data_IF_328065634696
#
_entry.id   IF_328065634696
#
_cell.length_a   1.000
_cell.length_b   1.000
_cell.length_c   1.000
_cell.angle_alpha   90.00
_cell.angle_beta   90.00
_cell.angle_gamma   90.00
#
_symmetry.space_group_name_H-M   'P 1'
#
loop_
_entity.id
_entity.type
_entity.pdbx_description
1 polymer ?
#
# COMPACT_ATOMS: atom_id res chain seq x y z
N UNK A 1 26.48 -50.83 -50.12
CA UNK A 1 27.42 -50.56 -49.95
C UNK A 1 26.92 -48.62 -49.76
N UNK A 2 27.70 -48.00 -49.17
CA UNK A 2 27.61 -46.80 -48.36
C UNK A 2 26.68 -46.41 -47.34
N UNK A 3 27.32 -46.48 -46.42
CA UNK A 3 26.00 -46.44 -44.52
C UNK A 3 26.16 -44.71 -44.91
N UNK A 4 25.33 -43.39 -44.90
CA UNK A 4 24.80 -42.71 -44.71
C UNK A 4 24.66 -42.27 -43.02
N UNK A 5 25.54 -42.21 -42.20
CA UNK A 5 25.44 -41.88 -40.55
C UNK A 5 24.14 -40.38 -40.69
N UNK A 6 23.54 -40.45 -39.87
CA UNK A 6 22.30 -39.62 -39.48
C UNK A 6 22.91 -39.07 -38.26
N UNK A 7 23.15 -38.19 -38.09
CA UNK A 7 23.91 -37.46 -36.96
C UNK A 7 22.48 -36.98 -36.60
N UNK A 8 21.82 -37.19 -35.49
CA UNK A 8 20.79 -36.74 -34.92
C UNK A 8 21.57 -35.04 -33.72
N UNK A 9 21.05 -34.15 -34.17
CA UNK A 9 21.49 -33.23 -33.98
C UNK A 9 20.49 -33.61 -32.05
N UNK A 10 20.94 -33.19 -30.89
CA UNK A 10 20.43 -33.36 -29.78
C UNK A 10 20.35 -31.68 -30.07
N UNK A 11 18.71 -31.00 -29.98
CA UNK A 11 18.73 -29.24 -29.83
C UNK A 11 18.32 -29.25 -28.45
N UNK A 12 19.75 -29.52 -27.66
CA UNK A 12 19.22 -29.10 -26.31
C UNK A 12 18.57 -27.61 -26.31
N UNK A 13 17.41 -27.66 -25.28
CA UNK A 13 16.66 -26.36 -25.19
C UNK A 13 17.57 -25.50 -24.60
N UNK A 14 17.99 -24.85 -25.25
CA UNK A 14 18.52 -23.28 -24.43
C UNK A 14 17.27 -22.67 -24.36
N UNK A 15 17.52 -22.77 -22.87
CA UNK A 15 16.41 -21.28 -22.49
C UNK A 15 16.42 -20.58 -23.03
N UNK A 16 15.25 -20.13 -23.28
CA UNK A 16 14.67 -18.51 -24.14
C UNK A 16 15.46 -17.78 -23.76
N UNK A 17 15.75 -17.13 -24.87
CA UNK A 17 16.85 -15.48 -24.39
C UNK A 17 15.54 -14.52 -23.72
N UNK A 18 16.44 -13.81 -22.72
CA UNK A 18 15.83 -13.36 -21.70
C UNK A 18 14.71 -12.11 -22.66
N UNK A 19 15.13 -11.76 -23.63
CA UNK A 19 14.12 -11.02 -24.13
C UNK A 19 12.69 -11.39 -25.20
N UNK A 20 13.01 -12.66 -25.36
CA UNK A 20 11.75 -13.36 -25.70
C UNK A 20 11.36 -14.08 -24.92
N UNK A 21 11.67 -14.53 -23.73
CA UNK A 21 10.35 -14.85 -22.47
C UNK A 21 9.46 -13.51 -22.21
N UNK A 22 10.05 -12.00 -22.12
CA UNK A 22 9.40 -11.30 -21.61
C UNK A 22 8.23 -10.69 -22.54
N UNK A 23 8.75 -10.88 -24.14
CA UNK A 23 7.63 -10.75 -25.30
C UNK A 23 6.74 -11.42 -25.07
N UNK A 24 6.99 -13.13 -24.65
CA UNK A 24 5.76 -13.80 -24.87
C UNK A 24 5.45 -13.60 -24.07
N UNK A 25 5.34 -12.90 -22.71
CA UNK A 25 4.67 -12.85 -21.27
C UNK A 25 3.83 -11.49 -21.61
N UNK A 26 4.10 -10.48 -22.34
CA UNK A 26 3.50 -9.84 -22.83
C UNK A 26 2.46 -9.99 -23.80
N UNK A 27 2.69 -10.80 -25.08
CA UNK A 27 1.79 -11.56 -25.75
C UNK A 27 0.55 -12.45 -25.77
N UNK A 28 1.37 -12.78 -24.58
CA UNK A 28 -0.08 -13.53 -23.49
C UNK A 28 -0.74 -12.87 -22.52
N UNK A 29 -0.54 -11.79 -22.03
CA UNK A 29 -1.40 -10.94 -20.90
C UNK A 29 -2.31 -9.68 -22.38
N UNK A 30 -1.57 -9.52 -23.91
CA UNK A 30 -2.16 -9.12 -24.74
C UNK A 30 -3.57 -9.80 -25.60
N UNK A 31 -3.13 -11.26 -25.20
CA UNK A 31 -4.45 -12.27 -25.70
C UNK A 31 -5.28 -12.68 -24.47
N UNK A 32 -5.28 -11.81 -23.85
CA UNK A 32 -6.04 -11.79 -22.37
C UNK A 32 -5.88 -13.10 -21.26
N UNK A 33 -4.73 -13.74 -21.71
CA UNK A 33 -4.05 -14.95 -20.41
C UNK A 33 -3.31 -14.18 -19.51
N UNK A 34 -3.50 -15.08 -18.31
CA UNK A 34 -2.85 -14.88 -16.87
C UNK A 34 -1.65 -15.20 -17.30
N UNK A 35 -0.75 -14.68 -16.06
CA UNK A 35 0.47 -14.98 -16.12
C UNK A 35 0.88 -15.48 -14.50
N UNK A 36 1.72 -16.54 -14.57
CA UNK A 36 1.95 -17.35 -13.56
C UNK A 36 2.68 -16.90 -12.71
N UNK A 37 3.28 -17.03 -11.15
CA UNK A 37 4.20 -16.13 -10.54
C UNK A 37 5.41 -15.92 -10.77
N UNK A 38 5.82 -16.72 -11.94
CA UNK A 38 7.43 -17.13 -11.80
C UNK A 38 7.39 -16.10 -13.45
N UNK A 39 6.62 -16.20 -14.28
CA UNK A 39 6.71 -15.24 -15.58
C UNK A 39 6.26 -13.98 -15.35
N UNK A 40 5.43 -13.27 -14.16
CA UNK A 40 5.14 -12.33 -13.89
C UNK A 40 6.74 -11.13 -13.10
N UNK A 41 7.01 -12.61 -12.40
CA UNK A 41 8.42 -12.38 -11.64
C UNK A 41 9.64 -11.95 -12.59
N UNK A 42 9.68 -12.79 -13.57
CA UNK A 42 10.71 -12.82 -14.74
C UNK A 42 10.54 -11.35 -15.42
N UNK A 43 9.41 -10.62 -15.98
CA UNK A 43 8.88 -9.47 -16.38
C UNK A 43 9.49 -8.55 -15.62
N UNK A 44 8.62 -8.57 -14.39
CA UNK A 44 8.84 -7.49 -13.88
C UNK A 44 10.38 -6.92 -12.82
N UNK A 45 11.51 -8.62 -12.51
CA UNK A 45 12.64 -8.20 -12.82
C UNK A 45 13.73 -7.60 -13.70
N UNK A 46 12.93 -7.60 -15.39
CA UNK A 46 13.71 -7.31 -16.39
C UNK A 46 13.04 -5.74 -15.99
N UNK A 47 11.51 -5.18 -15.52
CA UNK A 47 11.45 -3.85 -15.49
C UNK A 47 12.63 -2.79 -14.45
N UNK A 48 13.00 -3.51 -13.13
CA UNK A 48 13.39 -3.05 -12.36
C UNK A 48 15.11 -3.04 -12.52
N UNK A 49 15.72 -3.93 -13.16
CA UNK A 49 17.04 -3.75 -13.89
C UNK A 49 16.82 -2.61 -15.16
N UNK A 50 16.48 -2.12 -15.49
CA UNK A 50 16.06 -0.99 -16.53
C UNK A 50 16.01 -1.64 -17.97
N UNK A 51 15.92 -3.36 -18.11
CA UNK A 51 16.21 -3.75 -19.41
C UNK A 51 14.88 -3.95 -20.39
N UNK A 52 13.69 -3.33 -19.88
CA UNK A 52 12.38 -3.63 -20.37
C UNK A 52 12.19 -2.31 -21.13
N UNK A 53 12.01 -2.57 -22.57
CA UNK A 53 11.72 -1.18 -23.44
C UNK A 53 10.38 -0.27 -22.59
N UNK A 54 10.35 0.68 -22.58
CA UNK A 54 9.35 1.58 -22.49
C UNK A 54 7.90 1.53 -23.03
N UNK A 55 8.06 0.70 -24.48
CA UNK A 55 6.60 0.56 -25.06
C UNK A 55 6.11 -1.02 -24.81
N UNK A 56 7.20 -2.02 -24.55
CA UNK A 56 7.00 -2.87 -23.77
C UNK A 56 6.45 -2.74 -22.55
N UNK A 57 7.21 -2.48 -21.84
CA UNK A 57 6.35 -1.99 -20.44
C UNK A 57 5.00 -1.18 -20.10
N UNK A 58 4.83 -0.06 -21.44
CA UNK A 58 3.32 0.22 -21.34
C UNK A 58 2.40 -0.94 -22.20
N UNK A 59 2.87 -1.59 -22.88
CA UNK A 59 1.71 -2.73 -23.25
C UNK A 59 1.68 -3.92 -22.40
N UNK A 60 2.34 -4.23 -21.46
CA UNK A 60 2.23 -4.69 -20.10
C UNK A 60 1.35 -4.13 -19.33
N UNK A 61 1.21 -3.00 -18.73
CA UNK A 61 0.89 -2.35 -17.77
C UNK A 61 -0.95 -2.41 -18.00
N UNK A 62 -0.41 -2.10 -19.13
CA UNK A 62 -2.44 -1.42 -20.07
C UNK A 62 -2.68 -2.99 -20.30
N UNK A 63 -2.47 -4.05 -20.81
CA UNK A 63 -2.44 -5.28 -20.79
C UNK A 63 -3.00 -6.20 -19.46
N UNK A 64 -2.57 -6.02 -18.35
CA UNK A 64 -2.84 -6.41 -17.06
C UNK A 64 -3.93 -5.58 -16.39
N UNK A 65 -4.21 -4.28 -16.97
CA UNK A 65 -5.17 -3.26 -16.27
C UNK A 65 -6.70 -3.74 -16.96
N UNK A 66 -6.55 -4.19 -18.60
CA UNK A 66 -7.56 -4.35 -19.42
C UNK A 66 -7.88 -5.87 -19.21
N UNK A 67 -7.49 -6.68 -18.88
CA UNK A 67 -7.53 -7.92 -18.46
C UNK A 67 -8.02 -8.07 -17.12
N UNK A 68 -7.16 -7.27 -15.76
CA UNK A 68 -7.36 -7.31 -14.45
C UNK A 68 -5.76 -8.08 -13.94
N UNK A 69 -6.12 -8.14 -12.96
CA UNK A 69 -4.50 -8.80 -12.48
C UNK A 69 -5.10 -9.69 -11.28
N UNK A 70 -4.07 -10.47 -11.64
CA UNK A 70 -4.48 -11.68 -10.64
C UNK A 70 -3.62 -11.71 -9.48
N UNK A 71 -3.89 -12.38 -8.39
CA UNK A 71 -2.84 -12.55 -7.46
C UNK A 71 -1.39 -13.51 -7.76
N UNK A 72 -1.59 -14.25 -8.53
CA UNK A 72 -0.29 -14.55 -8.98
C UNK A 72 0.78 -13.79 -9.61
N UNK A 73 -0.23 -12.67 -10.70
CA UNK A 73 1.27 -11.43 -11.05
C UNK A 73 1.43 -10.56 -9.89
N UNK A 74 0.43 -9.92 -8.92
CA UNK A 74 0.66 -9.05 -8.58
C UNK A 74 2.10 -9.96 -7.28
N UNK A 75 1.85 -11.46 -6.64
CA UNK A 75 3.17 -12.07 -6.28
C UNK A 75 4.54 -11.99 -6.87
N UNK A 76 4.44 -12.31 -7.84
CA UNK A 76 5.51 -12.40 -8.85
C UNK A 76 6.62 -11.27 -8.95
N UNK A 77 5.17 -10.07 -9.08
CA UNK A 77 5.98 -8.22 -9.24
C UNK A 77 6.26 -8.29 -8.07
N UNK A 78 5.51 -8.09 -6.91
CA UNK A 78 6.04 -7.93 -5.77
C UNK A 78 7.55 -8.52 -5.36
N UNK A 79 7.65 -9.59 -5.66
CA UNK A 79 8.34 -10.53 -4.88
C UNK A 79 9.88 -9.91 -5.90
N UNK A 80 9.99 -9.71 -7.51
CA UNK A 80 10.41 -8.78 -7.90
C UNK A 80 11.10 -8.06 -7.47
N UNK A 81 10.17 -6.98 -6.90
CA UNK A 81 10.56 -5.47 -6.63
C UNK A 81 11.19 -5.83 -5.43
N UNK A 82 10.59 -6.65 -4.35
CA UNK A 82 11.48 -6.83 -3.02
C UNK A 82 12.54 -6.88 -2.74
N UNK A 83 13.52 -8.13 -3.46
CA UNK A 83 14.60 -8.85 -4.21
C UNK A 83 15.70 -7.44 -4.21
N UNK A 84 15.06 -6.63 -5.27
CA UNK A 84 16.07 -5.57 -5.25
C UNK A 84 15.89 -4.20 -3.96
N UNK A 85 14.85 -3.86 -3.37
CA UNK A 85 14.75 -3.01 -2.37
C UNK A 85 15.74 -2.91 -1.39
N UNK A 86 15.82 -1.61 -1.08
CA UNK A 86 16.85 -1.50 0.21
C UNK A 86 16.28 -1.76 1.36
N UNK A 87 17.59 -2.46 2.53
CA UNK A 87 16.92 -3.25 3.43
C UNK A 87 16.52 -1.84 4.61
N UNK A 88 15.53 -2.67 5.57
CA UNK A 88 14.92 -1.86 6.53
C UNK A 88 14.89 -2.86 8.00
N UNK A 89 15.98 -2.36 8.81
CA UNK A 89 16.24 -2.94 10.13
C UNK A 89 15.05 -3.20 10.84
N UNK A 90 14.06 -4.04 10.89
CA UNK A 90 13.03 -4.59 11.26
C UNK A 90 13.03 -4.76 12.74
N UNK A 91 11.86 -4.02 13.38
CA UNK A 91 12.15 -4.35 14.93
C UNK A 91 11.61 -6.06 15.50
N UNK A 92 12.00 -6.45 16.41
CA UNK A 92 11.33 -7.59 16.65
C UNK A 92 9.55 -7.53 17.18
N UNK A 93 9.35 -6.60 17.76
CA UNK A 93 8.15 -6.10 17.99
C UNK A 93 7.21 -5.95 17.19
N UNK A 94 5.88 -6.40 17.59
CA UNK A 94 4.78 -6.15 16.43
C UNK A 94 4.68 -4.91 16.06
N UNK A 95 4.66 -4.60 14.77
CA UNK A 95 4.34 -3.09 14.28
C UNK A 95 3.20 -3.60 12.86
N UNK A 96 2.72 -1.96 12.55
CA UNK A 96 1.92 -2.28 11.33
C UNK A 96 1.91 -1.27 10.24
N UNK A 97 1.36 -1.72 9.16
CA UNK A 97 1.20 -0.21 8.04
C UNK A 97 -0.22 -0.31 7.65
N UNK A 98 -0.50 1.08 7.28
CA UNK A 98 -1.93 1.47 6.84
C UNK A 98 -1.85 2.69 6.26
N UNK A 99 -2.16 1.89 4.54
CA UNK A 99 -2.21 2.48 2.85
C UNK A 99 -3.38 2.10 1.89
N UNK A 100 -3.51 3.05 1.24
CA UNK A 100 -4.19 2.30 0.39
C UNK A 100 -3.12 2.33 -1.13
N UNK A 101 -3.96 2.02 -2.23
CA UNK A 101 -3.33 1.65 -3.38
C UNK A 101 -3.27 3.12 -4.08
N UNK A 102 -4.22 4.22 -3.87
CA UNK A 102 -4.98 5.06 -4.60
C UNK A 102 -5.66 4.53 -5.76
N UNK A 103 -6.10 5.88 -6.45
CA UNK A 103 -6.61 5.81 -7.93
C UNK A 103 -8.01 5.62 -7.58
N UNK A 104 -8.67 5.71 -6.53
CA UNK A 104 -9.98 5.97 -6.36
C UNK A 104 -10.54 7.64 -6.18
N UNK A 105 -9.73 8.18 -7.15
CA UNK A 105 -10.07 9.77 -7.54
C UNK A 105 -11.11 10.38 -6.26
N UNK A 106 -11.18 10.27 -4.75
CA UNK A 106 -12.27 10.64 -3.85
C UNK A 106 -11.76 12.18 -4.28
N UNK A 107 -10.13 12.02 -3.67
CA UNK A 107 -9.94 13.57 -3.31
C UNK A 107 -9.84 13.83 -1.90
N UNK A 108 -10.32 12.38 -1.01
CA UNK A 108 -10.15 12.90 0.26
C UNK A 108 -8.65 13.40 1.29
N UNK A 109 -8.95 13.63 2.65
CA UNK A 109 -7.99 14.07 3.40
C UNK A 109 -7.00 12.29 3.53
N UNK A 110 -6.05 12.94 3.83
CA UNK A 110 -4.79 11.83 4.06
C UNK A 110 -5.41 10.79 5.02
N UNK A 111 -6.25 10.28 4.94
CA UNK A 111 -7.15 9.38 6.20
C UNK A 111 -5.84 8.21 7.27
N UNK A 112 -5.22 7.51 5.87
CA UNK A 112 -4.22 6.49 6.55
C UNK A 112 -3.00 6.70 7.27
N UNK A 113 -2.77 8.08 6.65
CA UNK A 113 -1.96 8.66 7.35
C UNK A 113 -1.91 9.49 8.33
N UNK A 114 -2.99 9.80 8.73
CA UNK A 114 -3.94 10.42 10.20
C UNK A 114 -3.94 9.14 11.30
N UNK A 115 -4.84 8.14 10.39
CA UNK A 115 -4.93 6.98 11.39
C UNK A 115 -4.24 5.94 11.71
N UNK A 116 -2.53 5.75 11.11
CA UNK A 116 -1.68 5.05 11.49
C UNK A 116 -0.92 6.25 12.47
N UNK A 117 -0.62 7.30 12.19
CA UNK A 117 -0.52 7.84 14.07
C UNK A 117 -1.30 8.26 14.98
N UNK A 118 -2.82 8.23 14.98
CA UNK A 118 -3.41 7.84 15.99
C UNK A 118 -3.53 6.08 16.25
N UNK A 119 -3.02 5.10 16.01
CA UNK A 119 -2.62 3.96 16.08
C UNK A 119 -1.40 4.06 16.89
N UNK A 120 -0.33 4.61 16.10
CA UNK A 120 0.30 4.55 17.11
C UNK A 120 0.64 5.16 18.67
N UNK A 121 0.03 6.46 18.53
CA UNK A 121 -1.02 6.99 19.80
C UNK A 121 -1.41 6.47 20.93
N UNK A 122 -2.06 5.13 20.33
CA UNK A 122 -2.80 4.14 20.82
C UNK A 122 -1.51 3.00 21.08
N UNK A 123 0.01 2.89 21.31
CA UNK A 123 0.61 2.06 21.38
C UNK A 123 0.86 1.14 20.45
N UNK A 124 0.45 0.75 19.22
CA UNK A 124 0.70 0.02 18.16
C UNK A 124 1.36 0.44 17.11
N UNK A 125 2.67 0.17 17.27
CA UNK A 125 4.01 0.87 16.38
C UNK A 125 3.30 1.04 15.11
N UNK A 126 3.70 2.05 14.18
CA UNK A 126 3.23 2.17 12.97
C UNK A 126 4.79 2.04 11.84
N UNK A 127 5.07 1.37 10.79
CA UNK A 127 6.33 1.98 9.87
C UNK A 127 4.99 2.17 8.29
N UNK A 128 4.88 3.19 8.25
CA UNK A 128 4.60 3.55 7.16
C UNK A 128 4.91 4.07 6.04
N UNK A 129 4.75 2.98 4.75
CA UNK A 129 5.40 3.22 3.84
C UNK A 129 4.28 3.65 2.32
N UNK A 130 5.15 5.22 1.72
CA UNK A 130 4.09 6.16 1.49
C UNK A 130 5.16 6.63 0.45
N UNK A 131 3.84 7.67 -0.22
CA UNK A 131 5.40 7.88 -1.70
C UNK A 131 4.38 9.37 -1.68
N UNK A 132 5.09 11.26 -2.17
CA UNK A 132 4.14 12.22 -3.21
C UNK A 132 3.45 11.20 -3.73
N UNK A 133 1.91 12.02 -4.14
CA UNK A 133 1.10 12.00 -4.75
C UNK A 133 1.14 11.92 -6.66
N UNK A 134 1.04 11.25 -7.03
CA UNK A 134 1.20 10.87 -8.52
C UNK A 134 -0.07 11.27 -9.15
N UNK A 135 -1.51 11.10 -8.79
CA UNK A 135 -3.27 10.86 -9.27
C UNK A 135 -3.75 12.20 -8.64
N UNK A 136 -3.75 12.35 -7.33
CA UNK A 136 -4.41 13.50 -5.87
C UNK A 136 -3.85 14.27 -6.05
N UNK A 137 -4.43 15.55 -5.03
CA UNK A 137 -3.72 16.96 -4.98
C UNK A 137 -3.03 16.34 -3.57
N UNK A 138 -2.61 15.78 -3.09
CA UNK A 138 -2.05 15.55 -1.75
C UNK A 138 -1.72 13.90 -1.32
N UNK A 139 -0.15 13.96 -1.42
CA UNK A 139 0.00 12.35 -1.03
C UNK A 139 0.43 12.36 0.34
N UNK A 140 0.55 11.32 0.99
CA UNK A 140 1.26 10.85 2.19
C UNK A 140 2.42 11.60 2.59
N UNK A 141 3.74 11.47 1.76
CA UNK A 141 4.76 12.50 2.08
C UNK A 141 4.40 13.71 1.81
N UNK A 142 3.41 14.15 0.65
CA UNK A 142 3.49 15.66 0.99
C UNK A 142 2.43 16.26 1.89
N UNK A 143 2.02 15.48 2.71
CA UNK A 143 1.21 16.17 4.04
C UNK A 143 2.12 16.33 4.85
N UNK A 144 3.00 15.14 5.13
CA UNK A 144 3.74 14.80 6.34
C UNK A 144 5.06 16.28 6.02
N UNK A 145 5.31 16.55 4.34
CA UNK A 145 6.52 17.27 4.65
C UNK A 145 5.52 19.28 5.10
N UNK A 146 4.48 19.17 4.81
CA UNK A 146 3.71 20.05 5.16
C UNK A 146 3.58 20.25 6.32
N UNK A 147 4.00 19.27 7.35
CA UNK A 147 3.65 19.61 8.70
C UNK A 147 4.86 19.61 9.23
N UNK A 148 6.24 19.91 8.42
CA UNK A 148 7.55 20.20 8.82
C UNK A 148 8.03 19.28 8.96
N UNK A 149 8.00 17.92 8.74
CA UNK A 149 8.47 16.28 9.01
C UNK A 149 10.04 16.21 7.47
N UNK A 150 10.84 15.77 8.13
CA UNK A 150 11.91 15.69 6.67
C UNK A 150 11.85 13.62 6.74
N UNK A 151 12.07 13.73 5.37
CA UNK A 151 11.79 12.55 5.03
C UNK A 151 12.74 11.45 4.62
N UNK A 152 13.42 12.25 4.15
CA UNK A 152 14.59 12.18 3.15
C UNK A 152 16.15 11.13 4.24
N UNK A 153 15.33 10.27 4.98
CA UNK A 153 15.87 9.41 5.70
C UNK A 153 16.53 8.63 6.08
N UNK A 154 18.00 8.29 6.66
CA UNK A 154 18.26 6.78 6.26
C UNK A 154 17.62 5.88 6.72
N UNK A 155 17.55 4.40 6.53
CA UNK A 155 16.92 3.44 7.54
C UNK A 155 17.49 3.20 8.55
N UNK A 156 18.13 3.51 9.22
CA UNK A 156 18.74 3.21 11.00
C UNK A 156 17.98 4.55 10.82
N UNK A 157 18.46 5.93 10.65
CA UNK A 157 17.41 7.18 11.21
C UNK A 157 16.02 6.76 11.30
N UNK A 158 15.24 6.23 10.43
CA UNK A 158 13.89 5.69 10.51
C UNK A 158 13.60 5.02 11.13
N UNK A 159 14.56 3.62 11.87
CA UNK A 159 14.46 3.01 12.50
C UNK A 159 14.03 3.00 14.28
N UNK A 160 15.69 4.47 14.45
CA UNK A 160 15.59 5.21 15.65
C UNK A 160 14.65 5.93 16.16
N UNK A 161 13.86 6.57 14.74
CA UNK A 161 12.90 7.34 15.09
C UNK A 161 11.26 6.63 15.24
N UNK A 162 11.49 5.21 15.16
CA UNK A 162 10.13 4.48 14.90
C UNK A 162 10.46 3.88 16.25
N UNK A 163 11.31 3.29 17.14
CA UNK A 163 11.52 3.13 18.35
C UNK A 163 11.55 4.53 19.10
N UNK A 164 11.85 4.90 18.94
CA UNK A 164 11.32 6.87 20.26
C UNK A 164 9.78 7.07 20.44
N UNK A 165 9.29 7.27 18.96
CA UNK A 165 8.03 7.78 18.72
C UNK A 165 6.85 6.71 18.27
N UNK A 166 7.14 5.62 18.11
CA UNK A 166 5.82 4.45 17.75
C UNK A 166 5.80 4.78 16.21
N UNK A 167 5.86 5.57 15.54
CA UNK A 167 5.57 5.77 14.50
C UNK A 167 6.65 6.19 13.63
N UNK A 168 6.54 5.76 11.98
CA UNK A 168 8.42 6.25 10.92
C UNK A 168 7.55 6.57 9.88
N UNK A 169 8.23 7.31 8.78
CA UNK A 169 7.52 6.90 7.38
C UNK A 169 8.62 6.58 6.60
N UNK A 170 8.22 5.75 5.10
CA UNK A 170 9.54 5.12 4.76
C UNK A 170 9.19 5.46 2.97
N UNK A 171 10.19 6.74 3.12
CA UNK A 171 9.46 7.05 1.48
C UNK A 171 10.20 6.23 0.38
N UNK A 172 9.06 5.49 -0.43
CA UNK A 172 9.26 5.27 -1.39
C UNK A 172 10.02 4.72 -2.47
N UNK A 173 10.72 5.67 -2.87
CA UNK A 173 11.75 5.94 -4.18
C UNK A 173 13.20 6.22 -2.69
N UNK A 174 13.10 6.12 -1.95
CA UNK A 174 14.42 5.38 -1.42
C UNK A 174 15.24 4.34 -1.19
N UNK A 175 13.71 3.51 -0.99
CA UNK A 175 13.71 1.85 -1.01
C UNK A 175 13.87 1.22 -1.95
N UNK A 176 13.04 1.57 -2.99
CA UNK A 176 12.87 0.68 -4.83
C UNK A 176 13.36 2.00 -5.39
N UNK A 177 14.65 1.97 -6.02
CA UNK A 177 15.52 2.54 -6.75
C UNK A 177 14.93 2.18 -7.98
N UNK A 178 14.36 0.59 -8.52
CA UNK A 178 14.62 0.38 -9.72
C UNK A 178 13.12 0.56 -10.07
N UNK A 179 12.08 1.02 -9.22
CA UNK A 179 10.63 1.74 -9.66
C UNK A 179 10.88 2.58 -10.44
N UNK A 180 11.55 3.94 -10.27
CA UNK A 180 12.60 4.83 -11.49
C UNK A 180 12.01 4.49 -12.92
N UNK A 181 12.54 3.27 -13.54
CA UNK A 181 12.65 2.76 -14.41
C UNK A 181 10.95 2.57 -14.94
N UNK A 182 9.75 2.86 -14.10
CA UNK A 182 8.60 2.66 -14.77
C UNK A 182 7.95 3.72 -14.64
N UNK A 183 8.88 5.08 -14.36
CA UNK A 183 8.02 6.78 -13.85
C UNK A 183 7.61 7.31 -15.11
N UNK A 184 8.88 7.29 -16.02
CA UNK A 184 8.18 8.20 -17.97
C UNK A 184 7.15 7.13 -18.36
N UNK A 185 6.86 6.07 -18.27
CA UNK A 185 5.74 5.20 -18.82
C UNK A 185 4.52 5.35 -18.00
N UNK A 186 4.82 5.47 -16.82
CA UNK A 186 3.29 5.87 -15.97
C UNK A 186 2.51 7.09 -15.86
N UNK A 187 3.74 7.96 -15.62
CA UNK A 187 3.49 9.62 -16.49
C UNK A 187 2.90 9.86 -17.56
N UNK A 188 3.04 9.16 -18.93
CA UNK A 188 2.64 9.10 -19.95
C UNK A 188 1.28 8.02 -20.12
N UNK A 189 1.19 7.28 -19.52
CA UNK A 189 -0.66 6.61 -19.56
C UNK A 189 -1.28 7.49 -18.34
N UNK A 190 -0.54 8.05 -17.62
CA UNK A 190 -2.23 9.18 -16.61
C UNK A 190 -3.06 7.70 -16.19
N UNK A 191 -3.20 6.35 -16.49
CA UNK A 191 -3.88 5.55 -15.39
C UNK A 191 -3.13 4.75 -14.16
N UNK A 192 -4.52 4.72 -13.62
CA UNK A 192 -4.03 3.25 -12.56
C UNK A 192 -3.56 1.79 -13.36
N UNK A 193 -1.78 1.74 -13.07
CA UNK A 193 -1.32 0.38 -13.52
C UNK A 193 -1.27 -0.71 -12.02
N UNK A 194 -0.91 -1.77 -12.31
CA UNK A 194 -0.27 -2.80 -11.60
C UNK A 194 0.52 -1.95 -10.54
N UNK A 195 1.24 -1.05 -10.81
CA UNK A 195 2.73 -0.73 -9.88
C UNK A 195 1.55 -0.10 -8.49
N UNK A 196 0.37 0.55 -9.10
CA UNK A 196 -0.55 1.13 -7.86
C UNK A 196 -0.57 -0.31 -7.10
N UNK A 197 -1.20 -1.45 -7.35
CA UNK A 197 -1.89 -2.35 -6.58
C UNK A 197 -0.61 -2.75 -5.65
N UNK A 198 0.74 -2.61 -6.11
CA UNK A 198 1.71 -3.43 -5.67
C UNK A 198 2.37 -2.37 -4.17
N UNK A 199 1.95 -1.23 -4.55
CA UNK A 199 3.09 -0.45 -3.03
C UNK A 199 2.18 -0.66 -1.82
N UNK A 200 1.47 -1.53 -1.48
CA UNK A 200 1.51 -1.97 -0.36
C UNK A 200 2.25 -3.44 0.14
N UNK A 201 2.46 -3.73 -0.98
CA UNK A 201 3.10 -5.54 -0.70
C UNK A 201 4.62 -5.21 -0.68
N UNK A 202 4.94 -4.06 -1.06
CA UNK A 202 5.95 -3.11 -1.04
C UNK A 202 6.72 -2.69 0.30
N UNK A 203 6.96 -2.72 1.49
CA UNK A 203 6.71 -2.07 2.74
C UNK A 203 8.18 -2.52 3.05
N UNK A 204 9.41 -1.75 2.83
CA UNK A 204 10.88 -2.82 3.14
C UNK A 204 11.00 -3.44 4.46
N UNK A 205 9.90 -2.53 5.39
CA UNK A 205 10.19 -3.11 6.98
C UNK A 205 9.06 -4.54 6.99
N UNK A 206 8.25 -4.85 6.03
CA UNK A 206 7.41 -6.36 5.88
C UNK A 206 6.87 -6.63 7.02
N UNK A 207 5.92 -5.51 7.37
CA UNK A 207 4.20 -5.62 8.55
C UNK A 207 4.57 -7.06 8.45
N UNK A 208 3.89 -7.51 9.61
CA UNK A 208 3.07 -8.71 9.67
C UNK A 208 1.23 -8.44 10.07
N UNK A 209 1.20 -6.92 10.63
CA UNK A 209 -0.04 -6.42 10.43
C UNK A 209 -0.11 -5.23 9.54
N UNK A 210 -1.32 -5.35 8.47
CA UNK A 210 -1.88 -4.43 7.73
C UNK A 210 -3.16 -4.00 6.73
N UNK A 211 -3.39 -2.55 7.24
CA UNK A 211 -4.52 -2.15 6.81
C UNK A 211 -4.72 -1.29 5.05
N UNK A 212 -5.29 -2.38 4.36
CA UNK A 212 -5.33 -1.58 2.79
C UNK A 212 -6.01 -1.61 2.05
N UNK A 213 -6.29 -0.35 1.51
CA UNK A 213 -7.43 0.01 1.02
C UNK A 213 -7.12 -0.25 -1.08
N UNK A 214 -8.79 -0.38 -1.03
CA UNK A 214 -8.58 -0.79 -2.84
C UNK A 214 -9.76 0.22 -3.49
N UNK A 215 -9.58 0.76 -4.40
CA UNK A 215 -10.15 1.78 -4.90
C UNK A 215 -11.24 0.43 -6.00
N UNK A 216 -11.02 -0.63 -5.75
CA UNK A 216 -12.32 -1.71 -6.70
C UNK A 216 -12.40 -2.67 -5.76
N UNK A 217 -13.76 -3.19 -5.73
CA UNK A 217 -13.89 -4.96 -4.85
C UNK A 217 -13.41 -5.75 -5.31
N UNK A 218 -13.42 -5.69 -6.84
CA UNK A 218 -12.56 -7.13 -7.41
C UNK A 218 -10.98 -7.31 -6.78
N UNK A 219 -10.55 -5.64 -6.37
CA UNK A 219 -8.94 -6.55 -6.13
C UNK A 219 -8.76 -6.57 -4.45
N UNK A 220 -10.11 -7.04 -3.61
CA UNK A 220 -10.07 -7.36 -2.57
C UNK A 220 -9.39 -8.64 -1.87
N UNK A 221 -9.88 -9.80 -3.49
CA UNK A 221 -9.06 -11.02 -3.06
C UNK A 221 -7.75 -10.80 -3.68
N UNK A 222 -7.41 -10.69 -4.43
CA UNK A 222 -5.83 -10.97 -5.37
C UNK A 222 -4.97 -9.85 -4.42
N UNK A 223 -5.56 -8.82 -3.70
CA UNK A 223 -4.77 -7.82 -2.54
C UNK A 223 -4.51 -8.98 -1.28
N UNK A 224 -5.32 -9.64 -0.88
CA UNK A 224 -5.51 -10.11 0.79
C UNK A 224 -4.61 -11.78 0.50
N UNK A 225 -4.92 -12.40 -0.69
CA UNK A 225 -4.17 -13.32 -1.20
C UNK A 225 -2.63 -13.18 -1.56
N UNK A 226 -2.51 -12.16 -2.38
CA UNK A 226 -0.98 -11.54 -2.14
C UNK A 226 -0.27 -11.70 -1.09
N UNK A 227 -1.21 -10.16 0.18
CA UNK A 227 -0.58 -10.14 1.36
C UNK A 227 -0.06 -12.04 1.96
N UNK A 228 -1.16 -12.79 2.25
CA UNK A 228 -0.91 -13.62 2.78
C UNK A 228 0.03 -14.27 2.28
N UNK A 229 0.88 -14.74 0.61
CA UNK A 229 1.71 -15.16 0.27
C UNK A 229 2.90 -14.47 0.51
N UNK A 230 2.66 -13.14 0.71
CA UNK A 230 4.17 -12.55 1.23
C UNK A 230 4.11 -12.84 2.82
N UNK A 231 3.61 -13.60 3.35
CA UNK A 231 4.23 -13.56 4.73
C UNK A 231 3.21 -12.59 5.69
N UNK A 232 1.98 -11.80 5.30
CA UNK A 232 1.89 -10.98 6.17
C UNK A 232 0.63 -11.91 7.42
N UNK A 233 0.62 -11.54 8.31
CA UNK A 233 -0.39 -12.60 9.22
C UNK A 233 -1.60 -12.39 9.25
N UNK A 234 -1.50 -10.45 9.21
CA UNK A 234 -3.18 -9.83 9.69
C UNK A 234 -2.82 -9.17 9.07
N UNK A 235 -3.78 -9.03 8.08
CA UNK A 235 -4.94 -7.89 7.07
C UNK A 235 -6.23 -7.56 7.14
N UNK A 236 -6.46 -6.67 6.82
CA UNK A 236 -7.41 -5.75 6.81
C UNK A 236 -7.82 -5.43 5.15
N UNK A 237 -7.79 -5.85 4.29
CA UNK A 237 -8.44 -5.00 2.87
C UNK A 237 -9.84 -4.51 2.62
N UNK A 238 -9.87 -3.95 2.50
CA UNK A 238 -11.13 -2.86 2.38
C UNK A 238 -11.12 -1.65 1.07
N UNK A 239 -12.84 -1.91 0.55
CA UNK A 239 -13.48 -1.18 -0.33
C UNK A 239 -14.60 0.01 -0.08
N UNK A 240 -14.47 0.64 0.76
CA UNK A 240 -15.19 1.46 1.42
C UNK A 240 -16.68 2.19 0.29
N UNK A 241 -16.86 1.91 -0.50
CA UNK A 241 -18.42 2.34 -1.66
C UNK A 241 -17.81 3.49 -2.07
N UNK A 242 -16.78 2.75 -3.25
CA UNK A 242 -15.78 3.90 -3.88
C UNK A 242 -14.59 4.64 -3.27
N UNK A 243 -14.20 4.18 -1.92
CA UNK A 243 -12.58 4.93 -1.48
C UNK A 243 -12.09 3.35 -1.07
N UNK A 244 -10.64 3.81 -1.22
CA UNK A 244 -9.82 3.25 -0.29
C UNK A 244 -9.55 3.02 0.70
N UNK A 245 -10.35 3.24 1.81
CA UNK A 245 -10.35 3.66 2.70
C UNK A 245 -11.66 3.03 3.28
N UNK A 246 -12.07 2.48 4.80
CA UNK A 246 -13.67 2.37 5.50
C UNK A 246 -14.19 3.66 5.24
N UNK A 247 -15.21 3.73 4.84
CA UNK A 247 -16.24 4.50 4.12
C UNK A 247 -17.20 5.00 5.58
N UNK A 248 -17.50 5.85 5.67
CA UNK A 248 -18.58 7.07 6.26
C UNK A 248 -20.14 6.81 5.92
N UNK A 249 -20.06 6.96 4.44
CA UNK A 249 -21.09 7.37 3.77
C UNK A 249 -21.64 6.59 3.22
N UNK A 250 -21.16 5.16 3.38
CA UNK A 250 -21.37 3.63 3.03
C UNK A 250 -21.44 2.65 3.76
N UNK A 251 -21.25 1.54 3.50
CA UNK A 251 -21.11 -0.06 3.90
C UNK A 251 -19.44 0.01 3.46
N UNK A 252 -18.66 -0.61 3.84
CA UNK A 252 -17.39 -1.16 3.49
C UNK A 252 -17.41 -2.90 2.92
N UNK A 253 -16.75 -3.07 1.71
CA UNK A 253 -16.81 -4.31 2.08
C UNK A 253 -15.46 -4.43 2.33
N UNK A 254 -15.00 -5.62 3.10
CA UNK A 254 -14.01 -6.09 3.39
C UNK A 254 -12.95 -7.59 3.27
N UNK A 255 -12.07 -8.11 3.63
CA UNK A 255 -11.30 -9.19 3.39
C UNK A 255 -10.66 -9.20 5.34
N UNK A 256 -10.98 -9.78 5.56
CA UNK A 256 -10.12 -10.29 6.85
C UNK A 256 -9.35 -11.49 6.28
N UNK A 257 -7.68 -11.08 6.83
CA UNK A 257 -7.08 -12.34 6.66
C UNK A 257 -6.37 -12.08 7.60
N UNK A 258 -5.90 -13.86 8.60
CA UNK A 258 -5.86 -13.97 9.94
C UNK A 258 -5.04 -15.32 10.11
N UNK A 259 -3.74 -15.49 10.13
CA UNK A 259 -2.75 -16.74 9.57
C UNK A 259 -2.92 -17.97 8.69
N UNK A 260 -3.38 -16.91 7.71
CA UNK A 260 -3.47 -17.82 5.76
C UNK A 260 -5.17 -17.66 5.86
N UNK A 261 -6.01 -17.60 6.64
CA UNK A 261 -7.15 -17.52 6.44
C UNK A 261 -7.90 -15.93 5.98
N UNK A 262 -8.72 -16.41 4.96
CA UNK A 262 -9.38 -15.57 4.27
C UNK A 262 -10.86 -15.32 4.25
N UNK A 263 -11.34 -14.13 5.00
CA UNK A 263 -13.16 -14.00 5.22
C UNK A 263 -13.23 -12.91 5.20
N UNK A 264 -14.17 -12.66 3.73
CA UNK A 264 -15.04 -11.62 3.66
C UNK A 264 -16.33 -11.42 4.91
N UNK A 265 -16.25 -10.08 5.16
CA UNK A 265 -17.26 -9.21 5.56
C UNK A 265 -17.48 -8.06 5.43
N UNK A 266 -18.40 -7.37 5.62
CA UNK A 266 -18.80 -5.79 5.73
C UNK A 266 -18.85 -4.88 7.03
N UNK A 267 -18.10 -4.09 6.85
CA UNK A 267 -18.11 -2.64 7.78
C UNK A 267 -19.33 -1.67 7.58
N UNK A 268 -19.99 -1.59 8.82
CA UNK A 268 -20.99 -0.14 8.68
C UNK A 268 -20.27 0.61 9.81
N UNK A 269 -20.25 2.14 9.61
CA UNK A 269 -20.30 3.10 10.62
C UNK A 269 -20.77 2.82 12.18
N UNK A 270 -22.30 2.64 11.77
CA UNK A 270 -23.06 2.19 12.78
C UNK A 270 -22.19 1.30 13.82
N UNK A 271 -21.55 -0.25 13.09
CA UNK A 271 -21.70 -1.04 14.27
C UNK A 271 -20.43 -0.51 15.07
N UNK A 272 -19.30 0.13 14.41
CA UNK A 272 -18.55 1.40 14.83
C UNK A 272 -19.14 2.27 16.05
N UNK A 273 -20.57 2.39 15.96
CA UNK A 273 -21.06 3.73 16.71
C UNK A 273 -20.86 5.13 16.20
N UNK A 274 -20.84 5.32 15.16
CA UNK A 274 -20.92 6.09 14.43
C UNK A 274 -22.11 7.01 13.48
N UNK A 275 -22.17 8.10 13.14
CA UNK A 275 -23.01 7.90 12.15
C UNK A 275 -22.34 8.78 10.40
N UNK A 276 -23.48 8.16 9.70
CA UNK A 276 -22.79 8.51 8.34
C UNK A 276 -22.70 9.81 8.22
N UNK A 277 -21.58 10.45 7.64
CA UNK A 277 -21.04 11.62 6.84
C UNK A 277 -20.99 11.41 5.39
N UNK A 278 -21.52 12.37 4.81
CA UNK A 278 -21.06 12.70 3.18
C UNK A 278 -20.02 12.37 2.77
N UNK A 279 -19.51 11.84 1.53
CA UNK A 279 -18.40 12.02 0.87
C UNK A 279 -17.20 13.19 0.67
N UNK A 280 -18.16 14.04 0.36
CA UNK A 280 -17.69 15.57 0.07
C UNK A 280 -17.29 16.55 1.45
N UNK A 281 -17.66 15.30 2.92
CA UNK A 281 -17.51 16.42 3.88
C UNK A 281 -16.25 15.66 4.41
N UNK A 282 -15.52 14.76 3.72
CA UNK A 282 -13.81 14.27 3.78
C UNK A 282 -12.71 14.60 2.92
N UNK A 283 -13.78 15.61 1.96
CA UNK A 283 -13.00 15.89 0.70
C UNK A 283 -11.52 16.67 0.99
N UNK A 284 -10.28 16.77 0.72
CA UNK A 284 -9.31 16.95 0.80
C UNK A 284 -9.11 18.03 0.15
N UNK A 285 -7.34 18.69 -0.36
CA UNK A 285 -7.11 20.15 -0.60
C UNK A 285 -6.12 19.77 -1.19
N UNK A 286 -5.45 21.12 -1.13
CA UNK A 286 -3.67 21.32 -0.92
C UNK A 286 -2.78 20.59 0.08
N UNK A 287 -1.76 20.15 0.14
CA UNK A 287 -0.80 19.63 1.02
C UNK A 287 -0.68 20.79 2.57
N UNK A 288 -0.85 21.96 2.49
CA UNK A 288 -1.18 22.52 3.29
C UNK A 288 -2.36 22.86 4.20
N UNK A 289 -3.50 22.60 3.20
CA UNK A 289 -4.52 22.94 3.73
C UNK A 289 -4.92 21.26 4.52
N UNK A 290 -4.53 20.70 3.80
CA UNK A 290 -4.35 18.88 4.52
C UNK A 290 -3.38 18.72 5.67
N UNK A 291 -2.68 19.28 5.90
CA UNK A 291 -1.65 19.70 6.85
C UNK A 291 -2.68 20.00 8.27
N UNK A 292 -3.31 21.18 7.50
CA UNK A 292 -3.76 22.31 9.10
C UNK A 292 -4.88 21.27 9.35
N UNK A 293 -5.58 20.47 8.34
CA UNK A 293 -6.85 19.73 8.91
C UNK A 293 -5.99 18.85 9.56
N UNK A 294 -5.20 18.03 9.67
CA UNK A 294 -4.17 16.12 10.47
C UNK A 294 -4.00 17.34 11.41
N UNK A 295 -3.54 18.42 11.49
CA UNK A 295 -3.19 19.20 12.97
C UNK A 295 -4.57 18.96 13.81
N UNK A 296 -5.58 19.32 13.44
CA UNK A 296 -7.03 19.72 14.05
C UNK A 296 -7.27 18.52 14.42
N UNK A 297 -7.45 17.58 13.19
CA UNK A 297 -7.52 15.96 13.85
C UNK A 297 -7.07 15.21 14.93
N UNK A 298 -5.89 15.30 14.62
CA UNK A 298 -5.10 14.78 15.91
C UNK A 298 -5.10 15.58 17.12
N UNK A 299 -5.74 16.81 17.53
CA UNK A 299 -5.69 17.83 19.02
C UNK A 299 -7.19 17.65 19.15
N UNK A 300 -7.80 16.78 18.54
CA UNK A 300 -9.41 16.48 18.86
C UNK A 300 -10.45 17.66 18.22
N UNK A 301 -9.98 18.42 17.86
CA UNK A 301 -10.35 19.80 17.28
C UNK A 301 -10.90 20.09 15.85
N UNK A 302 -10.25 18.80 15.18
CA UNK A 302 -11.30 18.91 13.85
C UNK A 302 -12.75 18.61 13.47
N UNK A 303 -13.10 18.82 12.35
CA UNK A 303 -14.48 18.19 11.95
C UNK A 303 -14.76 17.20 12.27
N UNK A 304 -16.26 17.03 12.69
CA UNK A 304 -16.69 15.77 13.01
C UNK A 304 -16.48 14.74 11.77
N UNK A 305 -16.63 14.36 10.57
CA UNK A 305 -16.85 13.83 9.85
C UNK A 305 -14.94 13.11 9.74
N UNK A 306 -13.85 14.61 9.81
CA UNK A 306 -12.72 13.95 9.71
C UNK A 306 -12.05 13.39 11.07
N UNK A 307 -12.58 13.64 11.95
CA UNK A 307 -12.48 12.79 13.08
C UNK A 307 -13.11 11.49 12.99
N UNK A 308 -14.23 11.28 12.61
CA UNK A 308 -14.79 10.02 12.56
C UNK A 308 -14.33 9.00 11.99
N UNK A 309 -13.74 9.87 10.31
CA UNK A 309 -13.29 8.78 9.63
C UNK A 309 -11.62 8.64 9.80
N UNK A 310 -11.07 8.97 10.34
CA UNK A 310 -9.68 8.82 10.81
C UNK A 310 -9.91 7.60 12.05
N UNK A 311 -10.94 8.04 13.02
CA UNK A 311 -10.90 7.27 14.00
C UNK A 311 -11.43 5.77 13.96
N UNK A 312 -12.27 5.64 13.23
CA UNK A 312 -12.48 4.48 11.78
C UNK A 312 -11.66 3.66 11.57
N UNK A 313 -10.89 4.18 10.61
CA UNK A 313 -9.62 3.65 9.92
C UNK A 313 -8.18 3.20 11.19
N UNK A 314 -8.20 4.13 11.94
CA UNK A 314 -7.45 4.32 13.29
C UNK A 314 -7.78 2.66 14.17
N UNK A 315 -9.53 2.98 14.37
CA UNK A 315 -9.86 1.41 15.20
C UNK A 315 -9.70 -0.13 14.86
N UNK A 316 -9.91 0.35 12.87
CA UNK A 316 -9.92 -1.30 12.00
C UNK A 316 -8.67 -1.84 12.12
N UNK A 317 -8.15 -0.49 12.15
CA UNK A 317 -6.14 -0.96 12.40
C UNK A 317 -5.63 -1.54 13.75
N UNK A 318 -6.21 -0.75 15.18
CA UNK A 318 -5.84 -1.96 16.09
C UNK A 318 -6.84 -3.00 16.26
N UNK A 319 -7.68 -2.94 15.77
CA UNK A 319 -8.97 -4.32 15.69
C UNK A 319 -7.67 -5.77 14.44
N UNK A 320 -7.21 -5.25 13.70
CA UNK A 320 -6.66 -6.37 12.94
C UNK A 320 -5.30 -6.61 13.24
N UNK A 321 -4.80 -5.84 14.45
CA UNK A 321 -3.15 -6.19 14.95
C UNK A 321 -3.91 -6.17 15.96
N UNK A 322 -4.92 -7.11 16.82
CA UNK A 322 -4.92 -7.64 17.78
C UNK A 322 -5.07 -7.16 19.05
N UNK A 323 -5.46 -6.06 19.01
CA UNK A 323 -5.17 -4.56 20.26
C UNK A 323 -6.35 -4.61 20.96
N UNK A 324 -7.67 -4.70 20.61
CA UNK A 324 -8.91 -4.63 20.30
C UNK A 324 -9.28 -5.87 20.20
N UNK A 325 -10.97 -6.02 20.97
CA UNK A 325 -11.80 -6.80 20.61
C UNK A 325 -12.76 -6.69 19.25
N UNK A 326 -13.29 -5.94 19.12
CA UNK A 326 -14.42 -4.66 18.42
C UNK A 326 -14.15 -4.05 17.61
N UNK A 327 -14.31 -3.57 16.53
CA UNK A 327 -14.04 -2.32 16.08
C UNK A 327 -14.75 -0.89 16.65
N UNK A 328 -15.62 -0.86 17.78
CA UNK A 328 -16.43 -0.15 18.20
C UNK A 328 -15.40 0.04 19.51
N UNK A 329 -15.00 -0.87 20.11
CA UNK A 329 -13.47 -0.46 20.87
C UNK A 329 -12.06 0.43 20.43
N UNK A 330 -11.97 -0.08 19.52
CA UNK A 330 -10.96 0.15 18.56
C UNK A 330 -11.42 2.01 18.39
N UNK A 331 -12.23 2.23 18.12
CA UNK A 331 -12.71 3.36 17.30
C UNK A 331 -12.85 4.33 19.06
N UNK A 332 -13.38 3.98 19.81
CA UNK A 332 -13.48 4.81 21.14
C UNK A 332 -11.96 5.01 21.85
N UNK A 333 -10.96 3.95 21.80
CA UNK A 333 -9.53 4.60 21.54
C UNK A 333 -8.75 5.33 20.39
N UNK A 334 -9.30 5.32 19.45
CA UNK A 334 -8.51 6.16 18.41
C UNK A 334 -8.79 7.51 18.90
N UNK A 335 -10.28 7.66 19.14
CA UNK A 335 -11.40 8.98 19.97
C UNK A 335 -10.47 9.39 20.69
N UNK A 336 -10.20 8.84 21.91
CA UNK A 336 -9.82 8.81 23.19
C UNK A 336 -7.94 9.58 23.13
N UNK A 337 -7.27 8.70 22.09
CA UNK A 337 -6.17 9.12 21.70
C UNK A 337 -6.02 10.97 21.01
N UNK A 338 -7.36 10.98 20.27
CA UNK A 338 -6.91 12.30 19.45
C UNK A 338 -7.59 13.51 20.59
N UNK A 339 -8.73 12.99 21.41
CA UNK A 339 -9.07 13.92 22.32
C UNK A 339 -8.37 14.69 23.40
N UNK A 340 -7.31 13.20 24.33
CA UNK A 340 -6.16 13.47 25.07
C UNK A 340 -5.30 14.39 24.19
N UNK A 341 -4.97 14.55 23.07
CA UNK A 341 -3.94 15.12 22.09
C UNK A 341 -2.60 14.34 22.32
N UNK A 342 -2.77 12.92 22.65
CA UNK A 342 -1.78 11.88 22.62
C UNK A 342 -1.32 11.70 21.34
N UNK A 343 -2.23 11.80 20.07
CA UNK A 343 -2.09 11.50 19.12
C UNK A 343 -0.82 12.77 18.26
N UNK A 344 -2.04 13.89 18.69
CA UNK A 344 -0.95 15.32 18.47
C UNK A 344 0.60 15.16 18.75
N UNK A 345 0.41 14.72 20.24
CA UNK A 345 1.57 14.70 20.38
C UNK A 345 2.60 13.58 19.62
N UNK A 346 2.47 12.54 19.78
CA UNK A 346 2.81 10.85 18.76
C UNK A 346 3.50 12.00 17.21
N UNK A 347 2.31 12.94 16.77
CA UNK A 347 3.05 13.82 15.42
C UNK A 347 4.52 14.37 15.75
N UNK A 348 3.90 15.54 16.58
CA UNK A 348 5.60 16.43 16.67
C UNK A 348 6.49 15.32 17.35
N UNK A 349 6.30 14.59 17.92
CA UNK A 349 7.84 13.70 18.31
C UNK A 349 8.40 13.37 17.33
N UNK A 350 7.83 12.71 16.05
CA UNK A 350 8.02 12.31 15.13
C UNK A 350 8.72 13.76 14.24
N UNK A 351 7.95 14.91 14.18
CA UNK A 351 8.49 15.52 13.36
C UNK A 351 9.76 15.97 14.26
N UNK A 352 9.89 16.58 15.21
CA UNK A 352 10.84 16.49 15.95
C UNK A 352 12.25 15.68 15.59
N UNK A 353 12.08 14.12 15.82
CA UNK A 353 12.83 13.29 15.91
C UNK A 353 13.15 13.12 14.10
N UNK A 354 12.52 13.59 13.08
CA UNK A 354 12.96 13.79 11.97
C UNK A 354 14.37 14.95 11.56
N UNK A 355 14.04 16.00 12.42
CA UNK A 355 14.96 16.73 12.12
C UNK A 355 15.75 16.57 12.26
N UNK A 356 16.54 15.92 13.87
CA UNK A 356 17.82 15.73 14.34
C UNK A 356 17.58 15.80 15.81
#
# INVERSE_FOLDING_TARGET
>A
MTQILAFARDAGSAAPDSDTAAEAAITRLLDGGDLDRADSRRLFSRLVEGSLSEPLMAAAFVALRVKGETAEELIGGAEALRAVSRAFPSPAYLFADSCGTGGDFSGSINVSTAAGIVAAACGLPVVKHGNRSFTSKCGSADVLEALGARLDLTALESREILDRTGFCFLLAPLYHPGIAHAGPVRRALKVRTIMNLLGPCLNPARPKVQLVGVPDRKLLFPIAETLAALGVQRALVVHGSGLDEIALHGFTQAISLTDGEIDPFEITPEQAGLQRYPVSEIAGGTPQENARRLRGILSGVGRSADIAVVALNAGALLMTAGRVTDLREGVGFAMEAMRSRQARATLDAFIEASLG
#
